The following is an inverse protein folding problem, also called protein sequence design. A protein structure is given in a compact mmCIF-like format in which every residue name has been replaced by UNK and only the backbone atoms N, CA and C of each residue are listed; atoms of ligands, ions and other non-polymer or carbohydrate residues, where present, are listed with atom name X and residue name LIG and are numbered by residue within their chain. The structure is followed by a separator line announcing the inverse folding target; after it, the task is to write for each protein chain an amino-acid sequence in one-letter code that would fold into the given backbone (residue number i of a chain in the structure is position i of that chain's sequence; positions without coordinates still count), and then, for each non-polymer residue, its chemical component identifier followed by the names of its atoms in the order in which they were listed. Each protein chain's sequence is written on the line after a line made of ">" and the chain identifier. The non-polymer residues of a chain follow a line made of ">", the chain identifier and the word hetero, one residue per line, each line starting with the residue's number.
data_IF_599946710752
#
_entry.id   IF_599946710752
#
_cell.length_a   1.000
_cell.length_b   1.000
_cell.length_c   1.000
_cell.angle_alpha   90.00
_cell.angle_beta   90.00
_cell.angle_gamma   90.00
#
_symmetry.space_group_name_H-M   'P 1'
#
loop_
_entity.id
_entity.type
_entity.pdbx_description
1 polymer ?
#
# COMPACT_ATOMS: atom_id res chain seq x y z
N UNK A 1 10.37 0.03 -57.30
CA UNK A 1 11.14 -0.39 -57.05
C UNK A 1 11.00 -0.82 -55.55
N UNK A 2 10.24 -2.15 -55.23
CA UNK A 2 10.84 -3.38 -54.46
C UNK A 2 11.18 -3.05 -53.21
N UNK A 3 10.54 -3.39 -52.00
CA UNK A 3 11.06 -4.51 -51.21
C UNK A 3 11.49 -3.88 -50.38
N UNK A 4 12.02 -4.42 -48.57
CA UNK A 4 10.98 -5.24 -48.21
C UNK A 4 10.51 -5.11 -46.78
N UNK A 5 9.68 -5.98 -46.07
CA UNK A 5 9.04 -5.77 -45.03
C UNK A 5 9.93 -7.11 -44.36
N UNK A 6 10.16 -6.82 -42.76
CA UNK A 6 11.17 -8.02 -42.40
C UNK A 6 10.78 -8.01 -40.57
N UNK A 7 9.82 -9.19 -40.93
CA UNK A 7 9.12 -9.63 -39.21
C UNK A 7 10.29 -11.01 -39.25
N UNK A 8 10.59 -11.71 -37.86
CA UNK A 8 10.84 -12.95 -37.53
C UNK A 8 10.12 -13.60 -36.25
N UNK A 9 9.11 -14.09 -37.03
CA UNK A 9 8.62 -15.51 -36.19
C UNK A 9 8.39 -15.47 -34.50
N UNK A 10 7.45 -16.06 -34.33
CA UNK A 10 7.23 -17.08 -32.67
C UNK A 10 7.48 -18.08 -32.43
N UNK A 11 8.63 -18.21 -31.34
CA UNK A 11 8.39 -19.77 -31.02
C UNK A 11 7.34 -19.96 -29.91
N UNK A 12 6.37 -20.68 -30.41
CA UNK A 12 5.68 -21.77 -29.37
C UNK A 12 6.49 -22.88 -28.72
N UNK A 13 5.73 -23.05 -27.34
CA UNK A 13 6.19 -23.77 -26.89
C UNK A 13 5.07 -24.59 -25.65
N UNK A 14 5.06 -25.46 -26.10
CA UNK A 14 3.92 -26.64 -25.55
C UNK A 14 3.77 -26.97 -24.56
N UNK A 15 2.28 -26.98 -24.28
CA UNK A 15 1.65 -27.70 -23.14
C UNK A 15 1.92 -28.90 -22.54
N UNK A 16 1.99 -29.07 -21.15
CA UNK A 16 1.97 -30.59 -20.68
C UNK A 16 1.21 -30.11 -19.54
N UNK A 17 -0.10 -30.99 -19.52
CA UNK A 17 -1.16 -30.70 -18.72
C UNK A 17 -0.71 -32.52 -18.54
N UNK A 18 -0.89 -32.86 -17.22
CA UNK A 18 -1.17 -33.99 -16.29
C UNK A 18 -1.91 -34.31 -15.43
N UNK A 19 -3.34 -35.05 -15.84
CA UNK A 19 -4.08 -35.22 -14.72
C UNK A 19 -3.47 -35.94 -13.42
N UNK A 20 -4.28 -36.63 -12.30
CA UNK A 20 -4.40 -37.63 -11.63
C UNK A 20 -3.64 -37.56 -10.46
N UNK A 21 -3.32 -38.08 -9.13
CA UNK A 21 -5.58 -38.43 -8.53
C UNK A 21 -5.26 -38.41 -6.98
N UNK A 22 -6.25 -38.49 -6.57
CA UNK A 22 -6.62 -38.89 -4.70
C UNK A 22 -5.97 -40.64 -4.99
N UNK A 23 -4.85 -40.71 -3.62
CA UNK A 23 -5.36 -42.05 -3.17
C UNK A 23 -5.09 -42.21 -1.74
N UNK A 24 -6.04 -42.38 -0.44
CA UNK A 24 -5.88 -42.72 1.09
C UNK A 24 -4.40 -43.63 1.48
N UNK A 25 -4.14 -43.11 2.37
CA UNK A 25 -3.68 -43.95 3.62
C UNK A 25 -3.14 -45.28 3.70
N UNK A 26 -2.62 -46.16 4.13
CA UNK A 26 -1.56 -46.20 5.72
C UNK A 26 -0.55 -47.45 5.88
N UNK A 27 0.63 -47.14 6.43
CA UNK A 27 1.13 -47.96 6.84
C UNK A 27 2.06 -47.77 8.45
N UNK A 28 1.35 -48.58 9.18
CA UNK A 28 2.45 -48.48 10.41
C UNK A 28 3.57 -49.40 10.15
N UNK A 29 4.93 -48.66 10.91
CA UNK A 29 5.67 -49.87 11.20
C UNK A 29 5.95 -49.38 12.67
N UNK A 30 6.40 -50.69 13.47
CA UNK A 30 5.77 -51.26 14.75
C UNK A 30 7.69 -51.01 15.10
N UNK A 31 8.02 -50.10 16.14
CA UNK A 31 9.21 -50.75 16.60
C UNK A 31 9.15 -50.82 18.15
N UNK A 32 9.30 -52.08 18.62
CA UNK A 32 9.17 -52.14 20.23
C UNK A 32 10.31 -51.94 20.87
N UNK A 33 10.71 -51.16 22.08
CA UNK A 33 11.10 -52.04 22.82
C UNK A 33 10.85 -51.30 24.63
N UNK A 34 10.75 -52.17 25.14
CA UNK A 34 10.52 -51.91 26.90
C UNK A 34 9.46 -51.17 27.78
N UNK A 35 8.96 -51.98 28.74
CA UNK A 35 8.31 -51.21 29.92
C UNK A 35 8.88 -50.66 30.42
N UNK A 36 7.87 -49.43 30.81
CA UNK A 36 7.78 -48.45 32.59
C UNK A 36 6.15 -48.63 32.49
N UNK A 37 6.08 -48.91 33.87
CA UNK A 37 4.47 -49.24 34.67
C UNK A 37 4.38 -47.43 34.68
N UNK A 38 2.73 -48.16 33.93
CA UNK A 38 1.65 -46.96 34.21
C UNK A 38 1.31 -46.56 35.69
N UNK A 39 1.79 -45.02 35.71
CA UNK A 39 0.91 -44.55 36.72
C UNK A 39 0.19 -43.63 35.87
N UNK A 40 -1.04 -43.57 35.63
CA UNK A 40 -1.98 -42.54 35.05
C UNK A 40 -2.18 -42.23 36.69
N UNK A 41 -1.65 -40.36 35.82
CA UNK A 41 -2.38 -39.21 36.78
C UNK A 41 -3.71 -38.71 36.10
N UNK A 42 -5.07 -39.08 36.64
CA UNK A 42 -6.10 -38.54 36.63
C UNK A 42 -6.48 -37.28 36.27
N UNK A 43 -5.71 -36.40 36.82
CA UNK A 43 -6.00 -34.85 36.97
C UNK A 43 -5.13 -34.39 35.81
N UNK A 44 -4.41 -34.76 34.65
CA UNK A 44 -4.04 -33.73 33.65
C UNK A 44 -5.50 -33.13 32.82
N UNK A 45 -6.38 -32.48 33.50
CA UNK A 45 -7.10 -31.09 32.92
C UNK A 45 -6.44 -30.53 31.69
N UNK A 46 -7.22 -30.86 30.85
CA UNK A 46 -7.09 -30.13 29.21
C UNK A 46 -7.33 -28.45 29.48
N UNK A 47 -5.89 -28.49 29.57
CA UNK A 47 -6.60 -26.31 29.25
C UNK A 47 -6.59 -26.47 28.02
N UNK A 48 -7.70 -26.35 27.51
CA UNK A 48 -8.06 -25.84 26.51
C UNK A 48 -7.01 -24.52 25.94
N UNK A 49 -6.41 -24.64 24.91
CA UNK A 49 -6.04 -23.63 24.35
C UNK A 49 -6.17 -23.27 23.44
N UNK A 50 -6.91 -21.76 24.63
CA UNK A 50 -7.97 -20.69 23.78
C UNK A 50 -7.29 -20.06 22.88
N UNK A 51 -7.67 -19.83 21.59
CA UNK A 51 -7.67 -19.19 19.98
C UNK A 51 -7.17 -17.78 20.37
N UNK A 52 -6.00 -17.57 19.80
CA UNK A 52 -5.47 -16.15 20.32
C UNK A 52 -7.33 -14.88 19.71
N UNK A 53 -7.49 -14.31 19.84
CA UNK A 53 -9.18 -13.59 19.82
C UNK A 53 -7.95 -12.47 18.92
N UNK A 54 -8.47 -12.55 17.66
CA UNK A 54 -8.16 -11.43 16.68
C UNK A 54 -9.07 -10.31 16.87
N UNK A 55 -7.87 -9.37 17.85
CA UNK A 55 -7.86 -7.94 17.47
C UNK A 55 -8.23 -7.47 16.15
N UNK A 56 -9.37 -7.37 16.22
CA UNK A 56 -9.64 -6.51 14.80
C UNK A 56 -9.01 -5.55 14.89
N UNK A 57 -7.77 -5.54 13.29
CA UNK A 57 -7.27 -4.11 12.89
C UNK A 57 -8.35 -2.55 12.99
N UNK A 58 -8.15 -2.07 13.70
CA UNK A 58 -8.74 -0.93 13.57
C UNK A 58 -8.60 0.06 12.10
N UNK A 59 -9.24 -0.32 10.97
CA UNK A 59 -9.12 0.39 9.73
C UNK A 59 -9.46 2.08 10.17
N UNK A 60 -8.31 2.41 10.42
CA UNK A 60 -8.85 4.00 10.16
C UNK A 60 -8.86 4.01 8.56
N UNK A 61 -10.25 4.50 8.54
CA UNK A 61 -10.74 4.99 7.04
C UNK A 61 -10.79 6.59 7.75
N UNK A 62 -10.15 6.59 6.34
CA UNK A 62 -10.06 8.34 6.37
C UNK A 62 -11.78 9.00 6.37
N UNK A 63 -12.38 8.95 6.69
CA UNK A 63 -13.84 9.22 6.55
C UNK A 63 -14.02 10.38 5.67
N UNK A 64 -14.70 10.25 4.67
CA UNK A 64 -14.91 11.46 3.87
C UNK A 64 -15.97 12.77 4.80
N UNK A 65 -16.87 11.89 6.04
CA UNK A 65 -17.26 12.88 6.77
C UNK A 65 -16.80 13.66 7.77
N UNK A 66 -15.29 13.82 7.84
CA UNK A 66 -15.34 14.95 8.78
C UNK A 66 -13.78 15.62 8.64
N UNK A 67 -13.92 16.30 7.55
CA UNK A 67 -12.89 16.91 6.57
C UNK A 67 -12.28 18.17 7.83
N UNK A 68 -11.59 18.49 8.29
CA UNK A 68 -10.98 19.53 9.01
C UNK A 68 -12.12 20.85 8.61
N UNK A 69 -12.64 21.98 9.48
CA UNK A 69 -13.04 23.23 9.14
C UNK A 69 -12.14 23.87 8.05
N UNK A 70 -12.64 24.42 7.34
CA UNK A 70 -11.98 25.38 6.64
C UNK A 70 -11.12 26.52 6.84
N UNK A 71 -9.64 26.58 7.30
CA UNK A 71 -9.13 27.80 7.78
C UNK A 71 -9.67 29.00 7.36
N UNK A 72 -9.42 29.87 8.44
CA UNK A 72 -10.24 31.23 8.40
C UNK A 72 -9.67 32.02 6.78
N UNK A 73 -8.75 31.88 6.36
CA UNK A 73 -7.54 32.16 5.38
C UNK A 73 -8.79 31.88 3.59
N UNK A 74 -9.77 31.09 4.32
CA UNK A 74 -10.38 30.49 3.01
C UNK A 74 -9.70 29.36 1.98
N UNK A 75 -8.34 28.91 2.51
CA UNK A 75 -7.85 28.07 1.97
C UNK A 75 -8.50 26.50 2.26
N UNK A 76 -8.75 25.90 1.39
CA UNK A 76 -9.06 24.16 1.19
C UNK A 76 -7.34 23.45 2.06
N UNK A 77 -7.86 22.30 3.10
CA UNK A 77 -6.83 21.92 3.67
C UNK A 77 -6.37 20.51 2.51
N UNK A 78 -5.54 19.99 2.46
CA UNK A 78 -5.30 18.98 1.48
C UNK A 78 -6.05 17.71 1.71
N UNK A 79 -7.09 17.54 2.82
CA UNK A 79 -8.12 16.34 2.86
C UNK A 79 -9.08 16.94 2.32
N UNK A 80 -9.33 18.49 1.94
CA UNK A 80 -11.01 19.25 1.55
C UNK A 80 -10.70 19.42 -0.73
N UNK A 81 -9.43 19.08 -0.39
CA UNK A 81 -9.19 19.13 -1.99
C UNK A 81 -10.14 18.58 -2.87
N UNK A 82 -10.88 18.68 -4.01
CA UNK A 82 -11.42 18.27 -4.75
C UNK A 82 -10.99 17.53 -5.52
N UNK A 83 -11.73 17.13 -7.05
CA UNK A 83 -10.93 16.02 -8.11
C UNK A 83 -10.75 17.62 -9.64
N UNK A 84 -11.53 18.24 -8.78
CA UNK A 84 -10.93 19.35 -9.83
C UNK A 84 -9.62 20.27 -9.19
N UNK A 85 -9.20 19.99 -8.39
CA UNK A 85 -7.93 20.57 -7.52
C UNK A 85 -6.70 19.58 -7.86
N UNK A 86 -7.21 18.63 -7.99
CA UNK A 86 -6.25 17.11 -8.02
C UNK A 86 -5.16 17.55 -9.59
N UNK A 87 -5.65 18.07 -10.92
CA UNK A 87 -4.40 17.94 -11.85
C UNK A 87 -4.02 19.10 -11.16
N UNK A 88 -3.98 20.14 -10.88
CA UNK A 88 -2.89 21.21 -10.02
C UNK A 88 -1.85 20.97 -9.41
N UNK A 89 -1.84 19.82 -8.72
CA UNK A 89 -0.85 19.46 -7.90
C UNK A 89 0.20 19.08 -8.79
N UNK A 90 1.62 19.49 -7.93
CA UNK A 90 3.01 19.19 -8.52
C UNK A 90 3.14 17.92 -8.68
N UNK A 91 3.57 17.92 -10.19
CA UNK A 91 3.92 16.19 -10.49
C UNK A 91 5.11 15.94 -9.80
N UNK A 92 4.79 14.35 -9.78
CA UNK A 92 5.80 13.34 -8.95
C UNK A 92 7.06 13.39 -9.51
N UNK A 93 7.99 14.13 -9.68
CA UNK A 93 9.53 13.54 -10.34
C UNK A 93 9.76 12.30 -10.18
N UNK A 94 10.40 11.96 -10.67
CA UNK A 94 10.45 10.21 -11.69
C UNK A 94 11.95 10.12 -10.98
N UNK A 95 13.11 10.50 -11.24
CA UNK A 95 14.08 10.56 -10.71
C UNK A 95 14.40 10.83 -9.65
N UNK A 96 14.14 11.54 -8.26
CA UNK A 96 13.81 11.18 -7.13
C UNK A 96 11.85 11.61 -6.69
N UNK A 97 11.61 10.31 -6.80
CA UNK A 97 10.02 10.04 -6.90
C UNK A 97 9.80 10.61 -5.20
N UNK A 98 9.01 11.29 -4.69
CA UNK A 98 8.97 12.20 -3.09
C UNK A 98 7.32 12.00 -3.07
N UNK A 99 7.06 11.04 -2.54
CA UNK A 99 5.57 10.62 -1.82
C UNK A 99 5.38 11.64 -0.32
N UNK A 100 4.71 12.32 0.35
CA UNK A 100 4.04 12.43 1.73
C UNK A 100 3.73 11.33 2.42
N UNK A 101 3.73 11.09 3.51
CA UNK A 101 3.13 10.29 4.36
C UNK A 101 1.31 10.51 4.87
N UNK A 102 0.68 9.80 4.20
CA UNK A 102 -1.31 10.40 3.94
C UNK A 102 -1.23 11.13 2.49
N UNK A 103 -0.30 11.11 1.98
CA UNK A 103 -0.69 11.37 0.47
C UNK A 103 -2.22 10.45 -0.23
N UNK A 104 -2.92 11.30 -0.74
CA UNK A 104 -4.18 10.58 -1.52
C UNK A 104 -4.55 11.01 -2.67
N UNK A 105 -3.20 11.50 -3.63
CA UNK A 105 -3.99 11.45 -5.30
C UNK A 105 -2.93 10.97 -5.39
N UNK A 106 -2.87 10.82 -6.70
CA UNK A 106 -1.68 9.93 -7.54
C UNK A 106 -1.18 11.58 -8.20
N UNK A 107 0.10 11.46 -8.85
CA UNK A 107 0.70 12.69 -8.78
C UNK A 107 1.92 12.15 -10.04
N UNK A 108 1.65 11.08 -10.16
CA UNK A 108 2.52 10.63 -11.56
C UNK A 108 2.08 11.45 -12.99
N UNK A 109 3.22 11.59 -13.83
CA UNK A 109 2.69 12.56 -14.88
C UNK A 109 2.24 11.65 -15.85
N UNK A 110 1.28 12.14 -16.57
CA UNK A 110 0.51 11.46 -17.52
C UNK A 110 -0.77 10.53 -16.34
N UNK A 111 -1.13 10.36 -15.29
CA UNK A 111 -1.63 9.73 -14.75
C UNK A 111 -3.33 10.59 -14.84
N UNK A 112 -4.20 10.01 -15.59
CA UNK A 112 -5.29 10.65 -15.68
C UNK A 112 -6.28 10.60 -14.31
N UNK A 113 -5.98 9.63 -13.41
CA UNK A 113 -6.51 9.37 -12.13
C UNK A 113 -6.82 10.73 -11.18
N UNK A 114 -8.12 11.67 -11.09
CA UNK A 114 -7.74 12.49 -10.16
C UNK A 114 -8.63 12.00 -8.98
N UNK A 115 -9.63 11.39 -9.18
CA UNK A 115 -10.14 10.74 -8.07
C UNK A 115 -9.34 10.35 -6.70
N UNK A 116 -10.02 11.01 -5.34
CA UNK A 116 -9.57 10.86 -4.06
C UNK A 116 -9.50 9.14 -3.31
N UNK A 117 -7.96 9.09 -3.14
CA UNK A 117 -8.06 7.71 -2.31
C UNK A 117 -8.30 7.90 -1.26
N UNK A 118 -8.74 6.54 -0.61
CA UNK A 118 -9.65 6.55 0.82
C UNK A 118 -8.81 6.35 1.71
N UNK A 119 -7.59 5.55 1.22
CA UNK A 119 -6.10 4.99 2.05
C UNK A 119 -5.09 4.98 1.27
N UNK A 120 -3.97 5.40 1.96
CA UNK A 120 -2.34 5.82 1.21
C UNK A 120 -2.23 4.23 1.20
N UNK A 121 -2.40 3.64 1.44
CA UNK A 121 -1.78 2.17 0.98
C UNK A 121 -2.34 1.55 -0.41
N UNK A 122 -3.90 2.23 -0.83
CA UNK A 122 -4.54 2.12 -2.00
C UNK A 122 -3.83 3.06 -2.89
N UNK A 123 -3.14 4.16 -2.50
CA UNK A 123 -2.74 4.92 -3.27
C UNK A 123 -1.00 4.02 -3.89
N UNK A 124 -0.20 3.81 -2.98
CA UNK A 124 0.73 2.83 -3.31
C UNK A 124 0.85 1.67 -4.22
N UNK A 125 -0.68 0.84 -3.73
CA UNK A 125 -0.74 0.31 -5.31
C UNK A 125 -1.25 0.67 -6.39
N UNK A 126 -1.85 1.49 -6.38
CA UNK A 126 -2.08 1.99 -7.56
C UNK A 126 -0.96 2.83 -8.07
N UNK A 127 0.13 3.10 -7.48
CA UNK A 127 1.53 3.30 -7.99
C UNK A 127 2.76 2.05 -8.93
N UNK A 128 2.42 1.34 -7.65
CA UNK A 128 2.70 -0.21 -8.22
C UNK A 128 2.10 -0.75 -9.38
N UNK A 129 0.85 -0.85 -9.42
CA UNK A 129 0.24 -1.50 -10.58
C UNK A 129 -0.05 -0.46 -11.83
N UNK A 130 -0.15 0.41 -11.71
CA UNK A 130 -1.06 1.22 -12.81
C UNK A 130 0.58 1.95 -13.61
N UNK A 131 1.61 2.34 -12.72
CA UNK A 131 2.55 2.82 -13.52
C UNK A 131 4.28 2.21 -12.93
N UNK A 132 4.25 0.75 -12.91
CA UNK A 132 5.61 0.21 -12.44
C UNK A 132 6.44 0.64 -11.63
N UNK A 133 6.01 1.36 -10.77
CA UNK A 133 6.53 2.61 -9.76
C UNK A 133 6.16 2.04 -8.27
N UNK A 134 7.74 1.23 -8.06
CA UNK A 134 7.84 0.78 -6.58
C UNK A 134 7.73 1.82 -5.82
N UNK A 135 7.68 2.13 -4.43
CA UNK A 135 7.75 3.32 -3.62
C UNK A 135 7.71 2.42 -2.38
N UNK A 136 8.89 3.38 -1.53
CA UNK A 136 9.27 2.43 -0.50
C UNK A 136 8.13 2.52 0.36
N UNK A 137 7.40 1.37 1.18
CA UNK A 137 6.49 1.97 2.19
C UNK A 137 7.21 3.01 3.59
N UNK A 138 6.45 3.80 4.28
CA UNK A 138 6.88 4.21 4.93
C UNK A 138 6.76 3.39 6.58
N UNK A 139 8.07 4.10 6.81
CA UNK A 139 8.39 3.22 8.71
C UNK A 139 6.69 3.42 9.36
N UNK A 140 6.17 2.09 9.90
CA UNK A 140 5.51 2.55 11.33
C UNK A 140 5.25 2.93 12.03
N UNK A 141 6.21 3.58 12.67
CA UNK A 141 6.35 5.04 13.55
C UNK A 141 7.41 5.96 12.71
N UNK A 142 7.38 7.26 13.27
CA UNK A 142 7.86 8.67 13.01
C UNK A 142 7.78 9.65 13.84
N UNK A 143 8.94 10.03 14.53
CA UNK A 143 8.91 10.91 15.29
C UNK A 143 8.26 12.45 14.91
N UNK A 144 7.93 13.09 16.07
CA UNK A 144 7.38 14.16 16.36
C UNK A 144 7.71 15.45 15.23
N UNK A 145 9.48 15.06 14.61
CA UNK A 145 9.27 16.05 13.90
C UNK A 145 9.00 15.62 12.07
N UNK A 146 9.63 14.00 12.14
CA UNK A 146 8.45 13.84 10.58
C UNK A 146 7.36 14.18 10.75
N UNK A 147 6.38 13.91 11.61
CA UNK A 147 5.09 14.06 11.78
C UNK A 147 4.75 15.81 11.04
N UNK A 148 5.49 16.58 11.93
CA UNK A 148 5.60 17.90 11.57
C UNK A 148 5.74 18.49 9.83
N UNK A 149 6.76 17.66 9.44
CA UNK A 149 7.62 17.80 7.99
C UNK A 149 6.77 16.90 7.30
N UNK A 150 6.14 16.27 7.25
CA UNK A 150 4.94 15.42 6.61
C UNK A 150 3.30 16.05 6.71
N UNK A 151 3.00 16.73 7.91
CA UNK A 151 1.97 17.70 8.03
C UNK A 151 2.03 19.49 6.80
N UNK A 152 3.16 19.87 7.02
CA UNK A 152 3.89 20.90 6.32
C UNK A 152 3.77 20.70 5.10
N UNK A 153 4.47 19.49 4.38
CA UNK A 153 4.65 19.07 2.91
C UNK A 153 3.11 18.66 2.53
N UNK A 154 1.81 18.64 3.43
CA UNK A 154 0.33 18.32 2.75
C UNK A 154 0.34 20.04 2.77
N UNK A 155 0.59 20.51 3.93
CA UNK A 155 -0.06 21.95 3.45
C UNK A 155 0.03 23.10 2.04
N UNK A 156 1.75 22.41 2.22
CA UNK A 156 2.27 23.24 1.01
C UNK A 156 1.40 22.18 -0.36
N UNK A 157 1.65 21.52 -0.03
CA UNK A 157 0.68 20.74 -1.65
C UNK A 157 -1.19 21.24 -1.55
N UNK A 158 -1.50 21.20 -0.77
CA UNK A 158 -2.52 22.49 -1.01
C UNK A 158 -2.28 23.37 -1.08
N UNK A 159 -1.59 24.47 -0.64
CA UNK A 159 -1.26 25.51 -1.19
C UNK A 159 -1.15 25.43 -2.69
N UNK A 160 -0.30 24.74 -3.61
CA UNK A 160 0.11 24.63 -4.36
C UNK A 160 -1.35 24.56 -5.29
N UNK A 161 -2.08 23.56 -5.29
CA UNK A 161 -3.11 23.17 -5.88
C UNK A 161 -4.23 24.44 -6.41
N UNK A 162 -4.28 25.43 -5.26
CA UNK A 162 -4.92 26.76 -5.50
C UNK A 162 -4.34 27.76 -5.74
N UNK A 163 -3.06 27.97 -5.48
CA UNK A 163 -2.12 29.18 -6.08
C UNK A 163 -1.56 29.40 -6.72
N UNK A 164 -1.20 28.04 -7.23
CA UNK A 164 -0.16 27.91 -8.32
C UNK A 164 1.45 27.91 -7.95
N UNK A 165 2.06 27.17 -8.58
CA UNK A 165 3.46 27.42 -8.04
C UNK A 165 4.44 28.82 -7.59
N UNK A 166 3.97 29.68 -8.64
CA UNK A 166 4.64 30.98 -8.31
C UNK A 166 4.28 32.16 -6.90
N UNK A 167 3.16 30.89 -6.34
CA UNK A 167 2.87 31.56 -5.07
C UNK A 167 2.57 31.08 -3.74
N UNK A 168 3.36 30.00 -3.72
CA UNK A 168 3.89 28.54 -2.51
C UNK A 168 5.08 28.70 -1.88
N UNK A 169 6.01 28.92 -3.05
CA UNK A 169 7.35 29.14 -2.12
C UNK A 169 7.74 27.13 -2.78
N UNK A 170 9.31 27.08 -2.31
CA UNK A 170 9.79 26.45 -2.36
C UNK A 170 9.38 24.21 -1.41
N UNK A 171 9.17 23.70 -2.07
CA UNK A 171 8.86 22.01 -1.61
C UNK A 171 9.51 22.42 -0.27
N UNK A 172 9.21 21.94 1.06
CA UNK A 172 9.29 21.76 2.28
C UNK A 172 10.16 20.39 2.05
N UNK A 173 11.04 20.40 2.77
CA UNK A 173 12.31 19.33 2.62
C UNK A 173 11.28 17.80 3.10
N UNK A 174 12.21 17.14 2.38
CA UNK A 174 11.38 15.51 2.64
C UNK A 174 11.54 15.03 4.10
N UNK A 175 10.25 14.45 4.72
CA UNK A 175 10.86 14.03 6.51
C UNK A 175 11.73 12.58 5.98
N UNK A 176 12.69 12.56 6.96
CA UNK A 176 13.77 11.28 6.86
C UNK A 176 12.78 10.17 7.63
N UNK A 177 11.97 9.13 6.80
CA UNK A 177 11.68 8.19 7.26
C UNK A 177 11.73 6.74 6.69
#
# INVERSE_FOLDING_TARGET
>A
MSTQRYSPKALSYRSLSAHTARTSSPVKTVGTDMRRHAKKNPDAQRQEKRKPVRRGTRVNKYSLSAQPPVPPNGLKTYLQLTEADAPNLPRLDLESPRIFRGELYCRYPGCSVTTRYGQPCALLDHYKIKHDLELKAFKTSIGPVGRKQHGDCKVWLAQYAQLGQENVGPAPPPAFG
#
